data_IF_232978052370
#
_entry.id   IF_232978052370
#
_cell.length_a   1.000
_cell.length_b   1.000
_cell.length_c   1.000
_cell.angle_alpha   90.00
_cell.angle_beta   90.00
_cell.angle_gamma   90.00
#
_symmetry.space_group_name_H-M   'P 1'
#
loop_
_entity.id
_entity.type
_entity.pdbx_description
1 polymer ?
#
# COMPACT_ATOMS: atom_id res chain seq x y z
N UNK A 1 16.94 -29.46 6.62
CA UNK A 1 16.01 -28.76 7.58
C UNK A 1 15.00 -27.88 6.55
N UNK A 2 13.89 -27.74 6.45
CA UNK A 2 13.39 -26.53 5.51
C UNK A 2 12.58 -25.72 6.58
N UNK A 3 12.62 -24.41 6.16
CA UNK A 3 11.50 -23.26 6.70
C UNK A 3 10.24 -23.96 7.04
N UNK A 4 9.64 -23.43 7.99
CA UNK A 4 8.47 -23.60 8.86
C UNK A 4 7.47 -23.00 7.65
N UNK A 5 6.46 -23.33 7.73
CA UNK A 5 5.55 -21.98 6.63
C UNK A 5 5.36 -20.62 7.16
N UNK A 6 5.55 -20.98 8.80
CA UNK A 6 5.45 -19.15 9.63
C UNK A 6 6.60 -18.28 9.15
N UNK A 7 7.72 -19.51 9.23
CA UNK A 7 9.27 -18.31 8.96
C UNK A 7 8.91 -17.97 7.51
N UNK A 8 8.32 -18.65 6.23
CA UNK A 8 8.45 -18.01 5.18
C UNK A 8 7.50 -16.75 5.20
N UNK A 9 6.27 -17.19 5.78
CA UNK A 9 5.19 -15.74 5.96
C UNK A 9 5.74 -14.35 6.76
N UNK A 10 6.72 -14.97 7.74
CA UNK A 10 7.24 -14.05 8.50
C UNK A 10 8.29 -13.40 7.65
N UNK A 11 9.01 -14.01 6.90
CA UNK A 11 10.02 -13.13 6.02
C UNK A 11 8.99 -12.53 4.97
N UNK A 12 8.14 -13.06 4.17
CA UNK A 12 7.15 -12.28 3.20
C UNK A 12 6.70 -11.30 4.10
N UNK A 13 5.94 -10.89 4.87
CA UNK A 13 5.33 -9.60 5.58
C UNK A 13 6.36 -8.59 5.83
N UNK A 14 8.03 -9.05 6.19
CA UNK A 14 9.01 -8.44 6.66
C UNK A 14 9.53 -7.93 5.39
N UNK A 15 9.74 -8.33 4.44
CA UNK A 15 9.96 -7.81 3.16
C UNK A 15 8.87 -7.19 2.39
N UNK A 16 8.31 -7.57 2.20
CA UNK A 16 6.69 -6.49 1.69
C UNK A 16 6.74 -5.35 2.48
N UNK A 17 6.89 -5.35 3.76
CA UNK A 17 6.84 -4.64 4.56
C UNK A 17 8.42 -3.08 4.08
N UNK A 18 9.05 -3.84 4.47
CA UNK A 18 9.93 -3.22 4.01
C UNK A 18 10.22 -2.70 3.08
N UNK A 19 9.98 -3.42 1.96
CA UNK A 19 9.91 -2.81 0.51
C UNK A 19 8.89 -1.43 0.21
N UNK A 20 7.57 -2.26 0.59
CA UNK A 20 6.77 -0.68 0.75
C UNK A 20 6.82 0.38 2.07
N UNK A 21 7.84 0.29 2.63
CA UNK A 21 7.99 1.35 3.55
C UNK A 21 9.34 2.42 3.33
N UNK A 22 9.97 1.47 2.50
CA UNK A 22 11.48 2.23 1.72
C UNK A 22 10.84 3.17 0.88
N UNK A 23 10.39 2.64 -0.48
CA UNK A 23 9.65 3.28 -1.63
C UNK A 23 8.58 3.96 -0.89
N UNK A 24 8.03 4.40 -0.35
CA UNK A 24 7.29 4.96 -0.09
C UNK A 24 7.07 6.34 -0.64
N UNK A 25 8.36 7.42 -0.91
CA UNK A 25 8.62 8.08 -1.19
C UNK A 25 8.41 8.37 -2.97
N UNK A 26 8.59 7.41 -3.32
CA UNK A 26 8.92 6.56 -4.83
C UNK A 26 7.11 6.61 -5.22
N UNK A 27 6.35 6.07 -4.14
CA UNK A 27 4.71 5.93 -4.70
C UNK A 27 4.07 7.20 -4.49
N UNK A 28 4.51 8.49 -4.59
CA UNK A 28 4.02 9.66 -4.36
C UNK A 28 3.52 9.80 -5.64
N UNK A 29 4.34 8.88 -6.97
CA UNK A 29 4.27 9.83 -8.57
C UNK A 29 3.70 8.47 -8.56
N UNK A 30 3.39 7.39 -7.92
CA UNK A 30 2.61 6.24 -9.16
C UNK A 30 1.33 6.53 -9.96
N UNK A 31 1.38 5.69 -10.97
CA UNK A 31 0.24 5.62 -11.96
C UNK A 31 -0.91 4.78 -11.23
N UNK A 32 -1.89 4.90 -11.29
CA UNK A 32 -3.39 3.37 -11.42
C UNK A 32 -2.68 2.27 -11.86
N UNK A 33 -2.24 2.34 -12.90
CA UNK A 33 -1.76 1.14 -13.84
C UNK A 33 -0.81 0.40 -12.83
N UNK A 34 0.40 0.62 -12.28
CA UNK A 34 1.61 0.83 -12.04
C UNK A 34 1.02 -0.13 -10.44
N UNK A 35 0.23 1.04 -9.65
CA UNK A 35 -0.06 0.34 -8.43
C UNK A 35 -0.75 -1.51 -8.52
N UNK A 36 -1.74 -1.18 -9.30
CA UNK A 36 -2.98 -2.40 -9.36
C UNK A 36 -2.01 -3.85 -9.97
N UNK A 37 -0.89 -3.26 -10.79
CA UNK A 37 0.09 -4.66 -11.34
C UNK A 37 0.79 -4.85 -9.75
N UNK A 38 1.50 -3.88 -9.19
CA UNK A 38 1.88 -4.02 -8.00
C UNK A 38 1.53 -4.74 -7.30
N UNK A 39 -0.12 -4.83 -6.95
CA UNK A 39 -0.88 -5.10 -6.16
C UNK A 39 -1.08 -6.43 -6.72
N UNK A 40 -1.56 -6.54 -7.53
CA UNK A 40 -1.27 -7.72 -8.49
C UNK A 40 -0.43 -8.82 -8.10
N UNK A 41 1.13 -8.54 -7.92
CA UNK A 41 1.84 -9.48 -8.07
C UNK A 41 1.92 -9.76 -6.37
N UNK A 42 1.60 -8.72 -5.47
CA UNK A 42 2.02 -8.96 -3.73
C UNK A 42 0.81 -9.62 -3.38
N UNK A 43 -0.79 -9.87 -4.05
CA UNK A 43 -1.48 -11.08 -4.04
C UNK A 43 -0.92 -12.45 -4.87
N UNK A 44 -0.51 -12.71 -5.66
CA UNK A 44 0.35 -13.51 -6.03
C UNK A 44 0.70 -14.23 -5.32
N UNK A 45 1.85 -13.19 -4.81
CA UNK A 45 3.31 -13.77 -3.45
C UNK A 45 2.65 -14.15 -2.19
N UNK A 46 1.63 -13.77 -2.16
CA UNK A 46 0.87 -13.89 -0.62
C UNK A 46 0.34 -15.52 -1.05
N UNK A 47 -0.25 -15.97 -2.15
CA UNK A 47 -0.93 -17.10 -2.36
C UNK A 47 0.09 -18.01 -2.26
N UNK A 48 0.89 -17.54 -2.79
CA UNK A 48 2.01 -18.67 -2.74
C UNK A 48 2.59 -18.87 -1.25
N UNK A 49 2.53 -17.76 -0.95
CA UNK A 49 3.20 -18.03 0.88
C UNK A 49 2.11 -18.91 1.75
N UNK A 50 0.93 -18.49 1.72
CA UNK A 50 -0.25 -19.34 2.10
C UNK A 50 -0.59 -20.54 1.58
N UNK A 51 -0.08 -21.09 0.56
CA UNK A 51 -0.24 -22.36 -0.11
C UNK A 51 -1.42 -22.08 -0.66
N UNK A 52 -2.46 -21.02 -0.95
CA UNK A 52 -3.72 -20.88 -1.14
C UNK A 52 -3.98 -20.94 -2.58
N UNK A 53 -5.02 -21.70 -3.04
CA UNK A 53 -5.63 -21.38 -5.22
C UNK A 53 -5.49 -20.57 -5.22
N UNK A 54 -5.35 -20.30 -6.45
CA UNK A 54 -5.52 -19.39 -7.60
C UNK A 54 -7.31 -18.43 -7.76
N UNK A 55 -7.86 -19.57 -7.38
CA UNK A 55 -9.91 -18.73 -7.84
C UNK A 55 -10.11 -18.48 -6.40
N UNK A 56 -8.97 -18.81 -4.89
CA UNK A 56 -9.52 -17.97 -4.21
C UNK A 56 -9.48 -16.05 -3.99
N UNK A 57 -10.89 -15.85 -3.47
CA UNK A 57 -10.94 -14.26 -3.67
C UNK A 57 -9.93 -13.80 -2.66
N UNK A 58 -9.11 -12.95 -3.46
CA UNK A 58 -8.14 -12.46 -2.69
C UNK A 58 -7.67 -12.04 -1.34
N UNK A 59 -9.54 -11.18 -0.59
CA UNK A 59 -9.59 -10.88 0.57
C UNK A 59 -9.30 -11.70 1.34
N UNK A 60 -9.55 -13.23 1.22
CA UNK A 60 -9.11 -14.23 2.75
C UNK A 60 -8.21 -14.58 2.37
N UNK A 61 -7.11 -14.77 1.31
CA UNK A 61 -5.89 -14.82 1.87
C UNK A 61 -4.99 -13.79 2.80
N UNK A 62 -5.50 -12.48 2.41
CA UNK A 62 -5.12 -11.16 2.86
C UNK A 62 -5.65 -11.03 4.59
N UNK A 63 -7.14 -11.90 4.34
CA UNK A 63 -7.68 -11.27 5.81
C UNK A 63 -6.97 -12.19 7.00
N UNK A 64 -6.96 -13.78 6.17
CA UNK A 64 -6.50 -14.48 7.04
C UNK A 64 -4.74 -14.14 7.56
N UNK A 65 -4.13 -13.56 6.77
CA UNK A 65 -2.95 -12.81 6.82
C UNK A 65 -2.65 -11.51 7.53
N UNK A 66 -3.88 -10.73 7.69
CA UNK A 66 -4.19 -9.37 8.25
C UNK A 66 -2.87 -8.70 7.54
N UNK A 67 -2.95 -8.47 6.07
CA UNK A 67 -2.16 -7.83 5.19
C UNK A 67 -3.59 -6.55 4.36
N UNK A 68 -2.99 -5.52 4.80
CA UNK A 68 -4.13 -4.39 4.28
C UNK A 68 -3.30 -4.10 2.37
N UNK A 69 -3.95 -3.38 1.81
CA UNK A 69 -3.68 -3.14 0.25
C UNK A 69 -2.71 -2.27 0.67
N UNK A 70 -2.03 -2.10 -0.88
CA UNK A 70 -0.84 -1.40 -0.72
C UNK A 70 -1.43 0.13 -0.78
N UNK A 71 -2.32 0.30 -1.49
CA UNK A 71 -3.28 1.50 -1.46
C UNK A 71 -3.21 2.26 -0.35
N UNK A 72 -4.02 1.42 0.90
CA UNK A 72 -4.16 2.01 1.97
C UNK A 72 -3.36 1.89 3.10
N UNK A 73 -1.52 1.13 2.65
CA UNK A 73 -0.63 1.05 3.10
C UNK A 73 0.39 2.60 3.16
N UNK A 74 0.37 3.03 1.49
CA UNK A 74 0.63 4.54 1.26
C UNK A 74 0.19 5.05 1.94
N UNK A 75 -1.43 4.99 1.54
CA UNK A 75 -2.20 6.16 2.35
C UNK A 75 -1.34 6.23 4.00
N UNK A 76 -1.74 5.00 4.57
CA UNK A 76 -1.24 5.61 5.94
C UNK A 76 0.45 6.04 6.10
N UNK A 77 0.99 5.83 5.32
CA UNK A 77 2.09 5.71 5.34
C UNK A 77 2.66 7.45 5.01
N UNK A 78 1.89 8.14 4.35
CA UNK A 78 1.95 9.36 3.51
C UNK A 78 1.06 9.97 4.97
N UNK A 79 0.06 9.86 5.61
CA UNK A 79 -0.39 10.41 6.35
C UNK A 79 0.59 10.42 7.79
N UNK A 80 1.03 9.87 8.13
CA UNK A 80 1.84 9.95 9.52
C UNK A 80 3.38 10.30 8.78
N UNK A 81 3.63 10.59 7.41
CA UNK A 81 4.39 11.71 7.41
C UNK A 81 4.22 12.29 7.42
N UNK A 82 3.19 13.20 7.37
CA UNK A 82 2.50 14.09 7.30
C UNK A 82 1.99 14.69 8.81
N UNK A 83 1.56 13.83 9.35
CA UNK A 83 1.55 14.03 10.67
C UNK A 83 2.81 14.56 11.24
N UNK A 84 3.51 13.70 11.59
CA UNK A 84 5.24 13.59 12.01
C UNK A 84 6.12 15.06 11.35
N UNK A 85 5.83 15.48 9.93
CA UNK A 85 6.24 16.72 9.80
C UNK A 85 5.46 17.95 9.98
N UNK A 86 3.80 17.97 10.49
CA UNK A 86 3.32 19.27 10.78
C UNK A 86 3.63 19.25 12.90
N UNK A 87 3.90 18.26 13.37
CA UNK A 87 4.09 18.38 14.85
C UNK A 87 5.50 18.50 15.06
N UNK A 88 6.19 18.64 14.03
CA UNK A 88 7.81 19.35 13.93
C UNK A 88 7.53 20.75 13.65
N UNK A 89 7.06 21.56 14.43
CA UNK A 89 7.06 23.31 14.08
C UNK A 89 7.58 23.48 13.31
N UNK A 90 8.90 23.06 12.80
CA UNK A 90 9.75 24.24 11.76
C UNK A 90 9.04 23.92 10.53
N UNK A 91 8.32 22.60 10.22
CA UNK A 91 7.62 23.17 8.32
C UNK A 91 6.55 22.48 7.90
N UNK A 92 5.48 23.17 8.91
CA UNK A 92 4.58 23.65 8.47
C UNK A 92 4.09 24.43 6.90
N UNK A 93 5.02 25.32 6.05
CA UNK A 93 4.20 25.81 4.88
C UNK A 93 4.55 25.05 3.53
N UNK A 94 5.71 23.94 4.11
CA UNK A 94 5.98 22.86 3.14
C UNK A 94 5.19 21.86 2.77
N UNK A 95 5.04 21.64 4.25
CA UNK A 95 3.60 20.23 4.36
C UNK A 95 2.33 21.04 3.95
N UNK A 96 2.04 21.97 4.08
CA UNK A 96 0.90 22.55 3.53
C UNK A 96 0.63 22.29 1.86
N UNK A 97 1.63 22.97 1.20
CA UNK A 97 2.13 22.92 -0.36
C UNK A 97 2.12 21.41 -0.91
N UNK A 98 2.49 20.94 -0.03
CA UNK A 98 2.30 19.06 -0.45
C UNK A 98 0.81 18.85 -0.50
N UNK A 99 0.22 19.34 0.48
CA UNK A 99 -1.04 18.98 0.53
C UNK A 99 -2.17 19.08 -0.39
N UNK A 100 -2.18 20.10 -0.46
CA UNK A 100 -2.63 21.56 -1.04
C UNK A 100 -2.64 20.80 -3.06
N UNK A 101 -1.13 20.44 -3.13
CA UNK A 101 -0.73 20.06 -4.56
C UNK A 101 -1.65 18.09 -4.77
N UNK A 102 -1.24 17.67 -3.51
CA UNK A 102 -2.06 16.27 -3.15
C UNK A 102 -3.74 16.20 -3.37
N UNK A 103 -4.01 17.67 -3.16
CA UNK A 103 -5.88 17.60 -3.12
C UNK A 103 -5.70 18.42 -4.45
N UNK A 104 -4.90 19.05 -4.74
CA UNK A 104 -5.40 19.67 -6.63
C UNK A 104 -5.44 18.31 -7.61
N UNK A 105 -4.57 17.34 -6.98
CA UNK A 105 -4.17 16.49 -7.98
C UNK A 105 -5.36 14.88 -8.02
N UNK A 106 -5.76 15.09 -6.57
CA UNK A 106 -6.92 14.61 -6.56
C UNK A 106 -8.69 15.31 -7.14
N UNK A 107 -8.39 16.56 -7.52
CA UNK A 107 -9.59 16.97 -7.84
C UNK A 107 -9.88 16.34 -9.44
N UNK A 108 -8.67 16.19 -10.00
CA UNK A 108 -8.46 15.63 -11.27
C UNK A 108 -9.17 13.98 -11.20
N UNK A 109 -8.69 13.54 -10.01
CA UNK A 109 -9.21 11.94 -10.15
C UNK A 109 -10.27 11.73 -9.16
N UNK A 110 -10.99 12.99 -8.92
CA UNK A 110 -12.30 12.53 -8.29
C UNK A 110 -13.53 11.55 -8.73
N UNK A 111 -13.32 11.79 -9.99
CA UNK A 111 -14.09 10.39 -11.26
C UNK A 111 -13.02 8.79 -10.89
N UNK A 112 -12.77 8.86 -10.29
CA UNK A 112 -12.26 7.16 -10.55
C UNK A 112 -12.43 6.59 -9.01
N UNK A 113 -12.88 7.09 -8.08
CA UNK A 113 -13.82 6.28 -6.61
C UNK A 113 -14.72 5.92 -6.82
N UNK A 114 -15.65 6.78 -8.02
CA UNK A 114 -17.01 6.34 -7.90
C UNK A 114 -17.09 4.94 -8.71
N UNK A 115 -16.10 4.62 -9.40
CA UNK A 115 -16.05 3.46 -11.15
C UNK A 115 -15.59 2.24 -10.40
N UNK A 116 -14.55 2.04 -9.16
CA UNK A 116 -14.28 0.46 -8.62
C UNK A 116 -14.95 0.60 -7.56
N UNK A 117 -16.14 1.37 -7.08
CA UNK A 117 -17.25 0.60 -6.53
C UNK A 117 -18.67 -0.34 -6.94
N UNK A 118 -18.21 -0.22 -8.32
CA UNK A 118 -19.61 -0.54 -8.89
C UNK A 118 -18.94 -1.93 -9.96
N UNK A 119 -18.48 -2.82 -9.53
CA UNK A 119 -17.78 -4.11 -10.09
C UNK A 119 -18.05 -5.27 -9.25
#
# INVERSE_FOLDING_TARGET
MGATSNVIFSVYKTLVRSLVDYTAPVFFNITASDATTLETILNDALRTVNGTPIWTKTDNPRGEAQVSTLVDRVEHLTANFLIRTYTRDDHRDYAHQALLRHHEGRRGQGKWITKAASI
#
